data_IF_335024572721
#
_entry.id   IF_335024572721
#
_cell.length_a   1.000
_cell.length_b   1.000
_cell.length_c   1.000
_cell.angle_alpha   90.00
_cell.angle_beta   90.00
_cell.angle_gamma   90.00
#
_symmetry.space_group_name_H-M   'P 1'
#
loop_
_entity.id
_entity.type
_entity.pdbx_description
1 polymer ?
#
# COMPACT_ATOMS: atom_id res chain seq x y z
N UNK A 1 -7.68 8.04 2.00
CA UNK A 1 -6.45 7.04 1.17
C UNK A 1 -5.60 5.82 1.97
N UNK A 2 -6.15 5.07 1.17
CA UNK A 2 -5.39 3.91 2.04
C UNK A 2 -3.82 3.42 1.79
N UNK A 3 -2.87 4.11 2.55
CA UNK A 3 -1.75 4.18 2.44
C UNK A 3 -0.78 2.81 2.31
N UNK A 4 -1.61 1.69 3.12
CA UNK A 4 -0.79 0.76 2.65
C UNK A 4 -1.05 0.16 1.24
N UNK A 5 -2.50 -0.48 1.06
CA UNK A 5 -2.66 -0.54 -0.18
C UNK A 5 -1.83 -0.19 -1.64
N UNK A 6 -1.37 1.46 -1.27
CA UNK A 6 -0.73 2.36 -2.34
C UNK A 6 0.52 1.90 -2.14
N UNK A 7 1.20 1.79 -0.96
CA UNK A 7 2.51 1.28 -0.81
C UNK A 7 3.02 -0.25 -1.59
N UNK A 8 1.86 -1.23 -1.38
CA UNK A 8 1.80 -2.33 -2.18
C UNK A 8 2.11 -2.15 -3.40
N UNK A 9 0.97 -1.43 -3.94
CA UNK A 9 0.75 -1.62 -5.71
C UNK A 9 2.50 -0.75 -5.93
N UNK A 10 2.82 0.73 -5.63
CA UNK A 10 4.09 1.16 -5.79
C UNK A 10 5.38 0.10 -5.38
N UNK A 11 5.63 -0.74 -4.56
CA UNK A 11 6.17 -2.06 -4.37
C UNK A 11 6.05 -2.80 -5.85
N UNK A 12 5.21 -3.18 -6.11
CA UNK A 12 4.56 -4.44 -7.11
C UNK A 12 4.96 -3.56 -9.05
N UNK A 13 4.82 -1.97 -9.35
CA UNK A 13 4.70 -1.41 -9.99
C UNK A 13 6.59 -1.20 -10.17
N UNK A 14 7.64 -0.85 -8.87
CA UNK A 14 9.07 -1.10 -9.23
C UNK A 14 8.98 -1.92 -9.43
N UNK A 15 8.55 -3.49 -9.12
CA UNK A 15 9.23 -4.40 -9.17
C UNK A 15 9.05 -5.00 -10.89
N UNK A 16 8.07 -4.11 -11.26
CA UNK A 16 7.63 -4.26 -12.76
C UNK A 16 8.96 -3.69 -14.15
N UNK A 17 8.58 -2.90 -12.94
CA UNK A 17 9.91 -1.55 -13.83
C UNK A 17 11.16 -1.93 -13.78
N UNK A 18 11.72 -2.71 -12.49
CA UNK A 18 12.80 -3.66 -12.57
C UNK A 18 13.21 -4.32 -13.66
N UNK A 19 11.79 -5.67 -13.86
CA UNK A 19 11.97 -6.89 -14.33
C UNK A 19 11.52 -6.71 -16.40
N UNK A 20 11.58 -5.15 -16.39
CA UNK A 20 11.27 -4.56 -17.91
C UNK A 20 12.71 -3.96 -18.46
N UNK A 21 13.67 -3.53 -17.12
CA UNK A 21 14.86 -3.01 -17.35
C UNK A 21 15.96 -4.44 -17.42
N UNK A 22 15.58 -5.92 -17.28
CA UNK A 22 16.15 -7.28 -17.33
C UNK A 22 17.11 -6.90 -15.86
N UNK A 23 16.67 -6.32 -14.64
CA UNK A 23 17.20 -6.24 -13.28
C UNK A 23 16.70 -6.95 -12.28
N UNK A 24 15.70 -7.65 -12.94
CA UNK A 24 14.80 -8.66 -11.53
C UNK A 24 14.41 -9.72 -12.60
N UNK A 25 14.93 -11.24 -12.20
CA UNK A 25 14.41 -12.26 -12.66
C UNK A 25 13.51 -13.12 -11.85
N UNK A 26 13.40 -12.28 -10.62
CA UNK A 26 12.46 -13.14 -9.49
C UNK A 26 11.21 -14.03 -9.87
N UNK A 27 10.86 -15.14 -9.83
CA UNK A 27 9.67 -15.86 -10.35
C UNK A 27 8.75 -15.51 -8.73
N UNK A 28 9.12 -15.70 -7.88
CA UNK A 28 8.11 -15.75 -6.61
C UNK A 28 8.24 -14.16 -5.60
N UNK A 29 7.35 -13.85 -5.48
CA UNK A 29 7.76 -12.27 -4.69
C UNK A 29 6.43 -12.82 -3.61
N UNK A 30 7.14 -12.22 -2.17
CA UNK A 30 6.36 -12.79 -1.10
C UNK A 30 6.37 -11.00 -0.40
N UNK A 31 5.16 -10.57 -0.38
CA UNK A 31 4.82 -9.51 0.23
C UNK A 31 4.40 -9.78 1.76
N UNK A 32 4.75 -9.08 2.87
CA UNK A 32 4.58 -9.27 4.14
C UNK A 32 3.76 -8.43 4.41
N UNK A 33 2.37 -8.42 5.59
CA UNK A 33 1.39 -7.26 5.99
C UNK A 33 1.05 -7.49 6.74
N UNK A 34 1.23 -6.82 8.01
CA UNK A 34 0.97 -6.92 9.28
C UNK A 34 -0.38 -6.31 9.43
N UNK A 35 -0.95 -5.52 8.52
CA UNK A 35 -2.77 -5.21 8.38
C UNK A 35 -3.18 -6.31 7.89
N UNK A 36 -4.40 -7.08 8.60
CA UNK A 36 -5.32 -8.24 8.64
C UNK A 36 -6.43 -7.19 7.65
N UNK A 37 -6.63 -5.80 8.19
CA UNK A 37 -8.22 -5.08 7.17
C UNK A 37 -7.25 -5.11 5.12
N UNK A 38 -6.38 -4.87 5.28
CA UNK A 38 -5.30 -4.55 3.99
C UNK A 38 -5.88 -6.03 3.30
N UNK A 39 -4.92 -7.10 4.21
CA UNK A 39 -5.35 -8.34 3.80
C UNK A 39 -6.51 -8.50 2.76
N UNK A 40 -7.54 -8.19 3.82
CA UNK A 40 -9.11 -8.93 3.95
C UNK A 40 -9.78 -8.29 2.69
N UNK A 41 -9.02 -6.55 2.55
CA UNK A 41 -9.40 -5.96 1.12
C UNK A 41 -8.70 -6.51 -0.14
N UNK A 42 -7.46 -7.33 -0.07
CA UNK A 42 -7.44 -7.66 -1.12
C UNK A 42 -7.70 -8.69 -1.61
N UNK A 43 -8.11 -9.24 -0.47
CA UNK A 43 -9.39 -11.07 -0.63
C UNK A 43 -9.98 -10.97 -1.01
N UNK A 44 -10.68 -9.79 -1.14
CA UNK A 44 -12.66 -8.96 -1.25
C UNK A 44 -12.25 -8.36 -2.78
N UNK A 45 -12.46 -9.29 -3.86
CA UNK A 45 -12.37 -8.99 -4.95
C UNK A 45 -14.21 -8.05 -5.42
N UNK A 46 -14.42 -6.98 -4.28
CA UNK A 46 -15.50 -6.83 -4.79
C UNK A 46 -15.59 -4.73 -5.47
N UNK A 47 -16.19 -4.84 -6.30
CA UNK A 47 -16.24 -3.70 -7.44
C UNK A 47 -16.97 -2.35 -6.76
N UNK A 48 -17.16 -2.23 -5.05
CA UNK A 48 -17.81 -1.26 -4.90
C UNK A 48 -16.51 0.08 -4.45
N UNK A 49 -17.29 1.14 -4.84
CA UNK A 49 -16.21 2.03 -5.05
C UNK A 49 -15.46 2.72 -3.82
N UNK A 50 -13.92 2.79 -3.45
CA UNK A 50 -13.40 3.06 -2.80
C UNK A 50 -12.17 1.69 -3.19
N UNK A 51 -12.18 0.73 -3.93
CA UNK A 51 -11.19 -0.12 -4.12
C UNK A 51 -10.17 -0.09 -4.95
N UNK A 52 -10.10 0.93 -5.76
CA UNK A 52 -9.42 1.14 -6.92
C UNK A 52 -8.22 1.09 -7.03
N UNK A 53 -7.54 0.69 -5.34
CA UNK A 53 -5.86 0.38 -5.42
C UNK A 53 -6.35 -1.53 -5.82
N UNK A 54 -6.81 -1.64 -4.99
CA UNK A 54 -7.50 -3.60 -4.71
C UNK A 54 -7.12 -4.27 -6.46
N UNK A 55 -8.15 -3.19 -6.66
CA UNK A 55 -8.37 -3.83 -8.06
C UNK A 55 -6.99 -3.73 -9.28
N UNK A 56 -6.54 -2.48 -8.81
CA UNK A 56 -5.22 -2.20 -9.27
C UNK A 56 -3.86 -3.59 -9.01
N UNK A 57 -4.27 -4.14 -7.66
CA UNK A 57 -3.03 -4.92 -7.23
C UNK A 57 -3.57 -6.28 -7.67
N UNK A 58 -4.97 -6.62 -7.94
CA UNK A 58 -5.50 -8.21 -8.49
C UNK A 58 -4.88 -8.31 -9.85
N UNK A 59 -5.26 -6.85 -10.94
CA UNK A 59 -4.67 -6.90 -12.18
C UNK A 59 -3.34 -7.03 -12.41
N UNK A 60 -2.17 -6.40 -11.66
CA UNK A 60 -1.07 -6.82 -11.69
C UNK A 60 -0.52 -8.13 -11.09
N UNK A 61 -1.49 -8.81 -10.41
CA UNK A 61 -1.04 -10.46 -9.61
C UNK A 61 -1.41 -11.02 -10.70
N UNK A 62 -2.35 -10.92 -11.65
CA UNK A 62 -3.49 -11.88 -12.40
C UNK A 62 -3.06 -11.72 -13.93
N UNK A 63 -1.83 -10.34 -14.46
CA UNK A 63 -1.38 -10.20 -15.69
C UNK A 63 -0.11 -11.17 -16.06
N UNK A 64 -1.20 -12.58 -16.56
CA UNK A 64 -0.39 -13.09 -16.85
C UNK A 64 1.26 -13.51 -17.82
N UNK A 65 1.43 -11.88 -18.37
CA UNK A 65 2.99 -11.35 -18.49
C UNK A 65 3.89 -11.77 -17.83
N UNK A 66 3.95 -11.70 -16.64
CA UNK A 66 4.92 -11.44 -15.60
C UNK A 66 5.69 -12.79 -15.09
N UNK A 67 4.63 -14.26 -15.40
CA UNK A 67 5.34 -15.29 -14.73
C UNK A 67 6.03 -15.42 -13.29
N UNK A 68 5.39 -14.08 -12.79
CA UNK A 68 5.89 -14.43 -11.37
C UNK A 68 4.60 -14.42 -10.56
N UNK A 69 4.77 -15.64 -9.19
CA UNK A 69 3.80 -15.65 -8.33
C UNK A 69 3.71 -14.70 -7.46
N UNK A 70 2.66 -13.78 -6.63
CA UNK A 70 2.98 -13.31 -5.44
C UNK A 70 1.88 -13.71 -4.98
N UNK A 71 2.31 -13.94 -3.56
CA UNK A 71 2.23 -14.10 -2.42
C UNK A 71 2.30 -13.25 -1.27
N UNK A 72 0.36 -13.25 -0.71
CA UNK A 72 0.85 -12.23 0.32
C UNK A 72 0.47 -12.55 1.86
N UNK A 73 1.22 -12.47 2.51
CA UNK A 73 1.18 -12.81 4.07
C UNK A 73 1.23 -12.43 5.15
N UNK A 74 0.49 -12.87 5.82
CA UNK A 74 0.51 -12.00 7.56
C UNK A 74 1.55 -12.00 8.55
N UNK A 75 2.08 -11.01 8.65
CA UNK A 75 3.14 -10.82 10.03
C UNK A 75 2.22 -10.13 11.03
N UNK A 76 2.66 -10.43 12.31
CA UNK A 76 2.24 -10.18 13.78
C UNK A 76 3.02 -8.22 13.55
N UNK A 77 2.57 -7.31 13.74
CA UNK A 77 3.42 -6.06 14.15
C UNK A 77 3.68 -6.03 15.20
N UNK A 78 5.04 -5.04 15.14
CA UNK A 78 5.43 -4.95 16.25
C UNK A 78 6.33 -6.03 17.50
N UNK A 79 6.46 -7.13 16.75
CA UNK A 79 7.23 -8.50 17.40
C UNK A 79 8.70 -8.58 16.97
N UNK A 80 9.50 -6.77 16.72
CA UNK A 80 10.67 -6.91 16.35
C UNK A 80 11.43 -8.01 15.27
N UNK A 81 10.45 -7.77 14.18
CA UNK A 81 10.69 -8.27 12.78
C UNK A 81 11.15 -7.52 11.82
N UNK A 82 12.36 -7.81 11.84
CA UNK A 82 13.94 -6.50 11.04
C UNK A 82 12.76 -6.40 10.35
N UNK A 83 12.52 -6.58 9.17
CA UNK A 83 11.87 -6.40 7.85
C UNK A 83 10.94 -5.56 7.86
N UNK A 84 10.12 -5.95 9.02
CA UNK A 84 8.61 -5.01 9.23
C UNK A 84 9.61 -3.75 10.24
N UNK A 85 9.98 -3.60 11.22
CA UNK A 85 10.64 -2.36 12.00
C UNK A 85 11.52 -1.15 11.14
N UNK A 86 11.76 -2.12 9.68
CA UNK A 86 12.71 -1.00 8.83
C UNK A 86 11.68 -0.76 8.34
N UNK A 87 10.61 -1.53 7.27
CA UNK A 87 9.65 -0.35 6.47
C UNK A 87 9.04 0.32 7.13
N UNK A 88 8.08 0.03 8.73
CA UNK A 88 7.67 1.40 9.32
C UNK A 88 8.66 2.39 9.56
N UNK A 89 9.69 2.35 9.75
CA UNK A 89 10.75 3.27 10.02
C UNK A 89 10.93 3.98 8.88
N UNK A 90 11.04 3.46 7.53
CA UNK A 90 10.88 4.38 6.31
C UNK A 90 9.70 4.88 5.78
N UNK A 91 8.64 4.76 6.10
CA UNK A 91 7.01 5.05 6.31
C UNK A 91 6.92 6.12 6.99
N UNK A 92 7.65 6.29 8.01
CA UNK A 92 7.53 7.32 9.16
C UNK A 92 8.62 8.42 8.73
N UNK A 93 9.90 7.91 8.15
CA UNK A 93 10.74 8.86 7.72
C UNK A 93 9.78 9.99 6.01
N UNK A 94 8.93 9.29 5.56
CA UNK A 94 8.15 9.87 4.38
C UNK A 94 7.07 10.74 4.91
N UNK A 95 6.61 10.13 6.07
CA UNK A 95 5.98 11.36 6.49
C UNK A 95 6.47 12.87 6.86
N UNK A 96 7.86 12.56 7.56
CA UNK A 96 8.60 13.95 7.60
C UNK A 96 9.17 14.85 6.33
N UNK A 97 8.86 14.18 5.25
CA UNK A 97 9.09 14.61 4.18
C UNK A 97 7.81 15.82 3.83
N UNK A 98 7.91 17.09 2.88
CA UNK A 98 6.85 17.91 2.93
C UNK A 98 6.05 17.02 1.58
N UNK A 99 5.32 17.09 1.33
CA UNK A 99 4.48 16.51 0.22
C UNK A 99 4.78 17.62 -0.87
N UNK A 100 5.48 17.09 -2.20
CA UNK A 100 5.43 17.79 -3.51
C UNK A 100 4.03 17.76 -4.47
N UNK A 101 3.72 19.09 -3.25
CA UNK A 101 2.44 19.50 -4.51
C UNK A 101 0.97 19.82 -2.90
N UNK A 102 0.38 20.43 -3.41
CA UNK A 102 -0.50 21.36 -2.39
C UNK A 102 -1.32 19.82 -1.70
N UNK A 103 -1.17 20.48 -0.40
CA UNK A 103 -2.04 20.05 0.37
C UNK A 103 -3.31 19.82 0.41
N UNK A 104 -4.13 18.34 0.17
CA UNK A 104 -4.82 18.15 0.47
C UNK A 104 -5.64 17.92 1.79
N UNK A 105 -6.29 18.44 2.05
CA UNK A 105 -6.85 18.27 3.50
C UNK A 105 -7.99 17.47 3.26
N UNK A 106 -8.09 16.30 3.94
CA UNK A 106 -8.99 15.13 3.45
C UNK A 106 -10.59 16.08 3.85
N UNK A 107 -11.70 15.93 3.65
CA UNK A 107 -13.21 16.14 3.50
C UNK A 107 -13.32 16.03 5.01
N UNK A 108 -12.60 14.68 5.53
CA UNK A 108 -12.96 14.66 7.16
C UNK A 108 -11.87 15.57 7.94
N UNK A 109 -10.78 15.71 7.52
CA UNK A 109 -10.41 16.81 8.37
C UNK A 109 -10.69 17.76 8.53
N UNK A 110 -11.13 18.66 7.11
CA UNK A 110 -11.91 19.69 7.33
C UNK A 110 -13.43 19.77 8.02
N UNK A 111 -13.83 18.80 8.12
CA UNK A 111 -15.16 18.47 8.56
C UNK A 111 -14.82 18.28 10.12
N UNK A 112 -13.93 18.01 10.93
CA UNK A 112 -13.20 17.72 12.11
C UNK A 112 -13.14 19.41 12.81
N UNK A 113 -12.04 19.89 11.47
CA UNK A 113 -11.78 20.98 12.21
C UNK A 113 -13.17 22.46 12.20
N UNK A 114 -14.28 22.54 11.65
CA UNK A 114 -15.10 23.01 11.24
C UNK A 114 -15.94 22.85 12.40
N UNK A 115 -16.08 21.37 12.79
CA UNK A 115 -17.28 21.46 14.21
C UNK A 115 -16.22 21.43 15.60
N UNK A 116 -14.80 21.52 15.68
CA UNK A 116 -14.11 21.91 16.71
C UNK A 116 -14.30 23.64 17.19
N UNK A 117 -14.53 24.36 16.00
CA UNK A 117 -14.43 25.71 16.03
C UNK A 117 -15.90 26.31 16.26
N UNK A 118 -16.55 25.68 16.01
CA UNK A 118 -18.14 25.82 16.32
C UNK A 118 -18.66 25.34 17.81
N UNK A 119 -17.78 24.70 18.81
CA UNK A 119 -17.65 24.49 20.19
C UNK A 119 -16.75 25.35 20.79
N UNK A 120 -16.12 26.52 20.41
CA UNK A 120 -15.18 27.63 20.95
C UNK A 120 -16.07 28.80 20.85
#
# INVERSE_FOLDING_TARGET
MDAELFTILKALEREKTQREKGQSIAKNIWVFVDSQATLKRLQKNSLHGGQKLSVMINDLCNTNEWEMKITFSWVPGHKKILGNDIADKLAKKGLCRKPIGTSFTSLSYIKRNCKEKLLS
#
